data_IF_683461080774
#
_entry.id   IF_683461080774
#
_cell.length_a   1.000
_cell.length_b   1.000
_cell.length_c   1.000
_cell.angle_alpha   90.00
_cell.angle_beta   90.00
_cell.angle_gamma   90.00
#
_symmetry.space_group_name_H-M   'P 1'
#
loop_
_entity.id
_entity.type
_entity.pdbx_description
1 polymer ?
#
# COMPACT_ATOMS: atom_id res chain seq x y z
N UNK A 1 -11.02 10.77 9.06
CA UNK A 1 -10.29 9.72 9.92
C UNK A 1 -8.94 10.37 11.29
N UNK A 2 -9.87 10.13 12.17
CA UNK A 2 -8.58 10.42 13.67
C UNK A 2 -8.05 9.48 13.60
N UNK A 3 -7.09 9.02 13.17
CA UNK A 3 -6.18 7.94 13.65
C UNK A 3 -5.43 6.66 12.24
N UNK A 4 -5.31 7.39 10.68
CA UNK A 4 -4.75 6.30 9.84
C UNK A 4 -3.40 7.45 9.90
N UNK A 5 -2.52 6.67 9.70
CA UNK A 5 -1.11 6.96 9.08
C UNK A 5 -1.43 8.20 8.08
N UNK A 6 -0.41 9.15 8.55
CA UNK A 6 -0.56 10.12 7.39
C UNK A 6 -0.07 9.36 6.10
N UNK A 7 0.94 9.00 6.22
CA UNK A 7 1.80 8.07 4.54
C UNK A 7 0.19 7.42 3.89
N UNK A 8 -0.73 6.99 4.50
CA UNK A 8 -1.84 6.07 4.15
C UNK A 8 -2.57 7.15 3.42
N UNK A 9 -2.73 8.24 3.76
CA UNK A 9 -3.53 9.21 3.86
C UNK A 9 -3.54 10.14 2.39
N UNK A 10 -2.45 10.57 3.16
CA UNK A 10 -1.66 10.59 1.56
C UNK A 10 -1.25 10.13 0.44
N UNK A 11 -1.12 9.05 0.66
CA UNK A 11 -1.18 7.96 -0.89
C UNK A 11 -2.66 8.24 -1.42
N UNK A 12 -3.99 7.98 -0.32
CA UNK A 12 -4.82 8.26 -0.91
C UNK A 12 -5.81 9.15 -1.76
N UNK A 13 -4.77 10.43 -1.02
CA UNK A 13 -5.24 12.04 -1.80
C UNK A 13 -4.47 12.26 -3.25
N UNK A 14 -3.21 11.43 -3.29
CA UNK A 14 -2.88 11.69 -4.77
C UNK A 14 -3.38 10.96 -5.18
N UNK A 15 -3.83 9.21 -5.23
CA UNK A 15 -4.67 8.57 -6.14
C UNK A 15 -6.14 9.23 -6.32
N UNK A 16 -6.86 9.99 -5.25
CA UNK A 16 -8.21 10.42 -5.90
C UNK A 16 -8.15 11.54 -6.81
N UNK A 17 -6.65 12.30 -6.76
CA UNK A 17 -6.58 13.56 -7.02
C UNK A 17 -6.02 13.53 -8.66
N UNK A 18 -5.72 11.71 -9.12
CA UNK A 18 -4.90 11.98 -10.26
C UNK A 18 -6.05 10.96 -10.93
N UNK A 19 -6.80 10.24 -10.56
CA UNK A 19 -7.81 9.44 -11.42
C UNK A 19 -9.33 9.48 -10.94
N UNK A 20 -9.67 10.90 -10.49
CA UNK A 20 -11.24 11.20 -10.21
C UNK A 20 -11.78 10.66 -9.07
N UNK A 21 -11.59 9.70 -8.12
CA UNK A 21 -11.94 8.93 -6.83
C UNK A 21 -12.54 9.99 -5.64
N UNK A 22 -13.81 9.84 -5.47
CA UNK A 22 -13.97 10.79 -3.83
C UNK A 22 -13.94 9.25 -3.02
N UNK A 23 -12.92 9.53 -2.05
CA UNK A 23 -12.69 9.05 -0.76
C UNK A 23 -13.11 9.32 0.36
N UNK A 24 -14.19 8.92 1.30
CA UNK A 24 -14.63 9.54 2.50
C UNK A 24 -13.64 8.61 3.63
N UNK A 25 -13.24 9.48 3.84
CA UNK A 25 -12.60 9.15 5.41
C UNK A 25 -13.32 8.89 6.33
N UNK A 26 -14.32 8.93 6.46
CA UNK A 26 -15.32 8.53 7.70
C UNK A 26 -15.71 7.04 8.16
N UNK A 27 -16.18 7.09 9.07
CA UNK A 27 -16.72 5.75 9.91
C UNK A 27 -15.57 5.39 10.52
N UNK A 28 -15.41 4.16 11.23
CA UNK A 28 -14.70 3.46 12.54
C UNK A 28 -14.86 1.90 11.93
N UNK A 29 -13.61 1.52 11.37
CA UNK A 29 -13.52 0.09 11.03
C UNK A 29 -14.10 -0.88 11.95
N UNK A 30 -14.19 -0.82 13.43
CA UNK A 30 -14.35 -1.43 14.69
C UNK A 30 -13.85 -2.55 14.40
N UNK A 31 -12.65 -2.78 13.34
CA UNK A 31 -11.81 -3.93 13.28
C UNK A 31 -11.90 -4.58 11.70
N UNK A 32 -11.02 -5.12 11.12
CA UNK A 32 -11.18 -5.40 9.71
C UNK A 32 -12.62 -6.45 9.41
N UNK A 33 -12.45 -7.57 10.20
CA UNK A 33 -13.12 -8.09 9.87
C UNK A 33 -14.65 -7.58 10.07
N UNK A 34 -14.98 -7.40 11.17
CA UNK A 34 -15.83 -6.07 11.13
C UNK A 34 -16.58 -5.27 9.52
N UNK A 35 -15.54 -4.80 9.38
CA UNK A 35 -15.50 -3.78 7.92
C UNK A 35 -15.60 -4.60 6.91
N UNK A 36 -15.10 -5.80 6.85
CA UNK A 36 -15.23 -6.80 5.08
C UNK A 36 -16.71 -7.15 5.09
N UNK A 37 -16.92 -7.71 6.56
CA UNK A 37 -18.59 -7.75 6.62
C UNK A 37 -19.62 -6.95 6.35
N UNK A 38 -19.27 -5.47 6.60
CA UNK A 38 -20.24 -4.61 5.96
C UNK A 38 -19.69 -3.99 4.58
N UNK A 39 -18.90 -4.43 4.09
CA UNK A 39 -18.55 -4.07 2.65
C UNK A 39 -19.35 -5.12 1.90
N UNK A 40 -18.98 -6.52 2.11
CA UNK A 40 -20.03 -7.42 1.37
C UNK A 40 -21.28 -7.63 1.47
N UNK A 41 -21.98 -6.98 2.61
CA UNK A 41 -23.15 -6.09 2.45
C UNK A 41 -23.92 -4.62 1.81
N UNK A 42 -22.95 -4.27 1.05
CA UNK A 42 -23.41 -3.02 1.19
C UNK A 42 -23.41 -2.36 2.06
N UNK A 43 -22.94 -2.33 3.05
CA UNK A 43 -23.52 -1.34 4.44
C UNK A 43 -21.89 0.23 4.64
N UNK A 44 -21.52 -0.48 3.76
CA UNK A 44 -20.27 1.15 3.70
C UNK A 44 -19.74 0.87 2.56
N UNK A 45 -18.87 1.94 1.70
CA UNK A 45 -18.32 2.32 0.79
C UNK A 45 -17.18 0.73 0.51
N UNK A 46 -17.15 0.59 -1.04
CA UNK A 46 -15.58 -0.09 -0.84
C UNK A 46 -14.74 0.48 -0.79
N UNK A 47 -13.33 -0.46 -0.14
CA UNK A 47 -12.36 0.07 -0.04
C UNK A 47 -11.06 -0.29 -0.85
N UNK A 48 -9.55 0.14 -0.70
CA UNK A 48 -8.93 -0.99 -1.09
C UNK A 48 -8.11 -1.10 0.04
N UNK A 49 -7.30 -2.64 -0.27
CA UNK A 49 -7.03 -3.74 0.15
C UNK A 49 -5.71 -3.92 -0.15
N UNK A 50 -4.41 -4.19 0.20
CA UNK A 50 -3.12 -4.89 -0.21
C UNK A 50 -3.64 -6.08 -0.93
N UNK A 51 -2.71 -6.33 -1.82
CA UNK A 51 -3.59 -8.43 -2.27
C UNK A 51 -2.32 -9.27 -2.00
N UNK A 52 -1.54 -8.45 -0.79
CA UNK A 52 -0.92 -9.77 0.00
C UNK A 52 -1.52 -9.33 1.17
N UNK A 53 -2.62 -8.63 1.50
CA UNK A 53 -3.53 -9.11 2.99
C UNK A 53 -3.82 -10.23 2.93
N UNK A 54 -4.14 -11.16 3.94
CA UNK A 54 -5.27 -12.19 4.01
C UNK A 54 -6.23 -11.45 4.71
N UNK A 55 -7.48 -12.02 3.62
CA UNK A 55 -8.74 -11.08 3.45
C UNK A 55 -9.59 -12.43 5.02
N UNK A 56 -10.62 -11.53 5.39
CA UNK A 56 -11.34 -12.38 6.40
C UNK A 56 -12.61 -13.14 5.52
N UNK A 57 -12.81 -14.51 5.87
CA UNK A 57 -13.56 -15.41 5.10
C UNK A 57 -14.96 -14.97 4.97
N UNK A 58 -15.30 -13.93 4.34
CA UNK A 58 -16.73 -13.69 4.01
C UNK A 58 -17.42 -13.67 2.81
N UNK A 59 -18.09 -14.75 2.53
CA UNK A 59 -18.41 -15.34 1.55
C UNK A 59 -19.04 -14.24 0.42
N UNK A 60 -19.79 -13.32 0.69
CA UNK A 60 -20.41 -12.02 0.00
C UNK A 60 -19.47 -11.23 -0.84
N UNK A 61 -18.10 -11.61 0.31
CA UNK A 61 -17.09 -10.37 -0.27
C UNK A 61 -16.66 -10.37 -2.46
N UNK A 62 -16.23 -9.50 -2.62
CA UNK A 62 -15.78 -9.54 -3.69
C UNK A 62 -14.38 -8.39 -3.55
N UNK A 63 -13.83 -9.10 -4.78
CA UNK A 63 -12.39 -8.18 -4.80
C UNK A 63 -12.48 -8.00 -6.33
N UNK A 64 -11.87 -6.38 -6.47
CA UNK A 64 -12.03 -6.40 -7.49
C UNK A 64 -10.19 -5.39 -7.91
N UNK A 65 -10.04 -6.30 -8.60
CA UNK A 65 -8.14 -5.82 -8.96
C UNK A 65 -8.53 -4.74 -10.05
N UNK A 66 -6.97 -3.82 -9.59
CA UNK A 66 -7.40 -2.72 -10.19
C UNK A 66 -5.58 -3.15 -10.62
N UNK A 67 -6.07 -2.60 -12.88
CA UNK A 67 -5.05 -3.35 -13.39
C UNK A 67 -4.52 -1.91 -14.02
N UNK A 68 -5.27 -0.68 -14.22
CA UNK A 68 -4.78 0.35 -15.20
C UNK A 68 -4.75 1.02 -14.80
N UNK A 69 -4.14 2.54 -14.16
CA UNK A 69 -2.78 1.40 -13.19
C UNK A 69 -3.04 0.91 -12.20
N UNK A 70 -2.25 0.08 -12.30
CA UNK A 70 -2.00 -0.68 -10.90
C UNK A 70 -1.21 0.44 -9.09
N UNK A 71 -2.05 0.82 -8.60
CA UNK A 71 -1.47 1.74 -7.56
C UNK A 71 -0.85 0.68 -6.64
N UNK A 72 0.58 0.93 -6.38
CA UNK A 72 1.22 0.31 -5.40
C UNK A 72 1.33 1.33 -4.23
N UNK A 73 1.17 0.57 -2.95
CA UNK A 73 1.54 1.44 -1.82
C UNK A 73 2.92 0.41 -1.67
N UNK A 74 4.14 1.28 -1.60
CA UNK A 74 5.74 1.48 -1.02
C UNK A 74 6.06 1.47 0.49
N UNK A 75 6.57 -0.25 0.82
CA UNK A 75 6.73 0.21 2.32
C UNK A 75 8.43 0.42 2.42
N UNK A 76 8.64 0.82 2.96
CA UNK A 76 10.14 1.37 3.32
C UNK A 76 10.53 1.09 4.79
N UNK A 77 11.78 0.26 4.94
CA UNK A 77 12.39 0.04 6.17
C UNK A 77 13.42 0.77 6.29
N UNK A 78 13.52 1.92 7.37
CA UNK A 78 13.91 2.79 7.91
C UNK A 78 14.94 2.30 9.41
N UNK A 79 16.17 2.57 8.96
CA UNK A 79 17.29 2.49 10.46
C UNK A 79 17.81 4.01 10.18
N UNK A 80 18.70 3.74 11.53
CA UNK A 80 19.52 4.91 12.27
C UNK A 80 20.56 4.46 11.28
N UNK A 81 21.31 5.59 10.89
CA UNK A 81 22.87 5.47 10.03
C UNK A 81 23.71 4.82 11.37
N UNK A 82 23.43 4.71 12.37
CA UNK A 82 24.44 4.28 13.62
C UNK A 82 24.45 2.92 13.69
N UNK A 83 23.71 2.39 13.10
CA UNK A 83 23.43 0.75 13.19
C UNK A 83 24.37 0.36 12.20
N UNK A 84 25.22 -0.94 12.89
CA UNK A 84 25.97 -1.54 12.13
C UNK A 84 25.69 -2.28 10.29
N UNK A 85 26.27 -1.39 9.41
CA UNK A 85 25.71 -2.37 8.33
C UNK A 85 25.75 -4.02 7.79
N UNK A 86 26.77 -4.57 9.04
CA UNK A 86 26.41 -5.91 8.55
C UNK A 86 24.92 -6.01 8.96
N UNK A 87 24.62 -5.97 10.14
CA UNK A 87 22.99 -6.30 11.14
C UNK A 87 22.09 -5.76 9.85
N UNK A 88 22.27 -4.80 9.27
CA UNK A 88 20.89 -4.06 8.42
C UNK A 88 21.42 -5.09 7.36
N UNK A 89 22.03 -5.77 6.77
CA UNK A 89 22.26 -6.71 5.75
C UNK A 89 21.37 -7.71 5.76
N UNK A 90 21.96 -8.48 7.14
CA UNK A 90 21.75 -9.75 7.86
C UNK A 90 19.72 -9.73 7.89
N UNK A 91 19.40 -8.35 8.46
CA UNK A 91 17.99 -8.18 8.83
C UNK A 91 17.10 -8.42 7.07
N UNK A 92 17.79 -7.49 6.14
CA UNK A 92 16.94 -7.53 4.69
C UNK A 92 17.01 -9.19 4.47
N UNK A 93 18.39 -9.52 4.31
CA UNK A 93 18.51 -11.13 3.86
C UNK A 93 17.52 -11.80 4.60
N UNK A 94 16.86 -12.09 6.28
CA UNK A 94 15.86 -12.41 6.43
C UNK A 94 14.86 -12.27 6.51
N UNK A 95 14.51 -11.11 5.95
CA UNK A 95 12.99 -10.85 5.16
C UNK A 95 12.57 -11.98 3.90
N UNK A 96 10.68 -12.16 4.24
CA UNK A 96 10.30 -12.86 3.11
C UNK A 96 10.27 -12.25 2.34
N UNK A 97 10.18 -10.45 2.24
CA UNK A 97 9.83 -9.86 1.34
C UNK A 97 10.86 -9.09 0.51
N UNK A 98 11.25 -9.40 -0.98
CA UNK A 98 12.26 -9.04 -1.96
C UNK A 98 12.71 -7.64 -1.49
N UNK A 99 14.25 -7.41 -1.28
CA UNK A 99 14.29 -6.11 -1.03
C UNK A 99 14.05 -4.82 -2.25
N UNK A 100 13.89 -5.64 -3.32
CA UNK A 100 13.63 -4.79 -4.89
C UNK A 100 12.38 -5.79 -5.20
N UNK A 101 11.43 -5.30 -4.94
CA UNK A 101 9.90 -5.84 -5.73
C UNK A 101 9.76 -5.40 -6.86
N UNK A 102 9.32 -6.96 -8.00
CA UNK A 102 9.37 -5.60 -8.86
C UNK A 102 7.89 -4.58 -8.95
N UNK A 103 8.72 -3.53 -9.69
CA UNK A 103 7.35 -2.69 -9.86
C UNK A 103 7.02 -2.72 -11.53
N UNK A 104 5.66 -3.27 -11.73
CA UNK A 104 4.84 -3.40 -12.91
C UNK A 104 5.06 -2.07 -14.26
N UNK A 105 5.32 -2.19 -14.84
CA UNK A 105 5.55 -0.94 -15.84
C UNK A 105 3.99 0.18 -15.86
N UNK A 106 3.29 -0.46 -15.86
CA UNK A 106 1.58 0.38 -15.21
C UNK A 106 1.40 0.80 -14.11
N UNK A 107 2.43 0.46 -13.12
CA UNK A 107 2.27 0.71 -11.50
C UNK A 107 2.37 1.96 -11.42
N UNK A 108 1.10 2.55 -10.68
CA UNK A 108 0.50 4.04 -9.88
C UNK A 108 1.41 4.37 -8.59
N UNK A 109 2.37 4.84 -8.49
CA UNK A 109 2.78 5.82 -7.17
C UNK A 109 2.88 7.00 -7.20
N UNK A 110 2.48 7.48 -6.09
CA UNK A 110 2.38 8.85 -5.32
C UNK A 110 4.16 9.37 -6.14
N UNK A 111 4.15 10.63 -6.85
CA UNK A 111 5.12 11.27 -7.27
C UNK A 111 6.04 11.25 -7.10
N UNK A 112 6.89 11.67 -5.26
CA UNK A 112 7.99 11.26 -4.52
C UNK A 112 8.22 9.91 -4.82
N UNK A 113 7.39 8.97 -4.61
CA UNK A 113 7.52 7.60 -4.72
C UNK A 113 8.29 7.12 -5.54
N UNK A 114 7.25 7.33 -7.07
CA UNK A 114 7.73 7.49 -8.24
C UNK A 114 9.45 7.51 -8.49
N UNK A 115 9.91 8.99 -7.71
CA UNK A 115 10.70 9.51 -8.37
C UNK A 115 11.93 8.85 -7.45
N UNK A 116 11.71 8.37 -6.75
CA UNK A 116 12.82 7.44 -5.37
C UNK A 116 12.97 5.90 -6.33
N UNK A 117 11.44 5.53 -6.75
CA UNK A 117 12.07 3.94 -6.76
C UNK A 117 12.75 3.94 -8.23
N UNK A 118 12.64 4.85 -9.07
CA UNK A 118 13.85 5.32 -10.70
C UNK A 118 15.12 6.02 -10.07
N UNK A 119 15.08 6.50 -9.12
CA UNK A 119 16.70 7.13 -8.92
C UNK A 119 17.92 5.83 -8.78
N UNK A 120 17.42 4.69 -8.14
CA UNK A 120 18.41 3.58 -8.07
C UNK A 120 18.56 2.80 -9.20
N UNK A 121 18.14 3.30 -9.98
CA UNK A 121 18.41 2.09 -11.71
C UNK A 121 18.93 2.67 -12.43
N UNK A 122 19.67 3.92 -12.52
CA UNK A 122 20.82 4.67 -13.01
C UNK A 122 22.16 4.81 -12.36
N UNK A 123 22.42 4.23 -11.48
CA UNK A 123 23.74 3.78 -11.12
C UNK A 123 24.32 2.19 -10.95
N UNK A 124 23.96 1.48 -12.44
CA UNK A 124 24.28 0.55 -13.03
C UNK A 124 24.54 0.06 -14.25
N UNK A 125 25.84 1.47 -14.53
CA UNK A 125 26.14 1.53 -15.97
C UNK A 125 27.74 1.73 -15.72
#
# INVERSE_FOLDING_TARGET
MTGAPREWTAFLDELAAEHDIDIEYGGSTMGFDYWVERAAHGSVPPTFIGTVMDLPPVPQARIISLIDPVPVYPWWVIWRQRLPTRLVEELVAASPVPAHPYLPADAWLPSGDRSYATRDRVKEH
#
